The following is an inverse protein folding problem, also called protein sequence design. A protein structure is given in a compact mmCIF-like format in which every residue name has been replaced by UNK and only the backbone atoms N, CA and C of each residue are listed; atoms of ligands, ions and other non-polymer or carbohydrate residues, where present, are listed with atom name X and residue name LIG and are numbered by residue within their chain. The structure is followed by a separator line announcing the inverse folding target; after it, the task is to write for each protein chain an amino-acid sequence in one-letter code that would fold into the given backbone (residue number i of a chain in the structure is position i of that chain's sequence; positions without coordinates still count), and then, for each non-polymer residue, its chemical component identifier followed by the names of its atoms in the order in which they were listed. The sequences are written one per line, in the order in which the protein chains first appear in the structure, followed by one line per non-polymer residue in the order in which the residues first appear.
data_IF_106981908223
#
_entry.id   IF_106981908223
#
_cell.length_a   1.000
_cell.length_b   1.000
_cell.length_c   1.000
_cell.angle_alpha   90.00
_cell.angle_beta   90.00
_cell.angle_gamma   90.00
#
_symmetry.space_group_name_H-M   'P 1'
#
loop_
_entity.id
_entity.type
_entity.pdbx_description
1 polymer ?
#
# COMPACT_ATOMS: atom_id res chain seq x y z
N UNK A 1 20.75 -45.67 -0.79
CA UNK A 1 20.17 -44.88 0.72
C UNK A 1 19.45 -43.49 -0.08
N UNK A 2 18.96 -43.35 0.65
CA UNK A 2 18.04 -42.19 0.53
C UNK A 2 18.79 -40.65 0.49
N UNK A 3 19.33 -40.22 -0.55
CA UNK A 3 20.07 -38.73 -0.43
C UNK A 3 18.67 -37.61 -0.14
N UNK A 4 18.31 -37.64 0.95
CA UNK A 4 17.83 -36.37 1.43
C UNK A 4 17.11 -35.92 0.22
N UNK A 5 15.85 -35.26 0.87
CA UNK A 5 14.84 -34.40 -0.05
C UNK A 5 15.23 -33.01 0.37
N UNK A 6 16.14 -32.39 -0.19
CA UNK A 6 16.73 -30.80 0.37
C UNK A 6 15.46 -30.34 -0.48
N UNK A 7 14.16 -29.53 0.68
CA UNK A 7 13.08 -29.01 0.50
C UNK A 7 13.52 -27.73 0.01
N UNK A 8 14.19 -27.07 -0.75
CA UNK A 8 14.37 -25.56 -0.87
C UNK A 8 13.24 -24.61 -0.43
N UNK A 9 13.47 -24.75 0.56
CA UNK A 9 11.88 -23.62 0.97
C UNK A 9 12.49 -22.29 0.47
N UNK A 10 12.06 -22.31 -0.78
CA UNK A 10 11.85 -20.27 -1.57
C UNK A 10 10.88 -19.68 -0.61
N UNK A 11 10.49 -19.89 0.69
CA UNK A 11 9.41 -18.79 1.17
C UNK A 11 10.18 -17.70 1.62
N UNK A 12 9.77 -16.59 1.46
CA UNK A 12 10.00 -15.18 1.79
C UNK A 12 11.14 -13.90 1.23
N UNK A 13 10.72 -13.59 0.31
CA UNK A 13 11.08 -12.34 -0.39
C UNK A 13 9.93 -11.34 -0.71
N UNK A 14 9.31 -10.80 0.24
CA UNK A 14 7.96 -9.69 0.34
C UNK A 14 9.21 -8.67 1.05
N UNK A 15 10.14 -8.10 0.03
CA UNK A 15 11.35 -7.36 0.56
C UNK A 15 10.06 -5.85 0.72
N UNK A 16 9.51 -5.59 1.79
CA UNK A 16 8.45 -4.48 2.38
C UNK A 16 9.24 -3.44 2.35
N UNK A 17 9.71 -2.84 1.72
CA UNK A 17 10.70 -1.28 1.46
C UNK A 17 9.84 -0.57 2.34
N UNK A 18 10.59 -0.30 3.56
CA UNK A 18 10.52 0.69 4.34
C UNK A 18 11.09 2.06 3.89
N UNK A 19 10.37 2.25 3.28
CA UNK A 19 10.93 4.07 2.58
C UNK A 19 10.28 4.96 3.88
N UNK A 20 11.08 5.32 4.61
CA UNK A 20 10.58 6.14 5.83
C UNK A 20 11.10 7.71 5.07
N UNK A 21 9.83 8.14 4.22
CA UNK A 21 10.39 9.89 4.17
C UNK A 21 9.06 10.67 4.58
N UNK A 22 9.71 11.97 5.18
CA UNK A 22 9.23 13.40 6.29
C UNK A 22 8.19 13.74 5.65
N UNK A 23 6.78 13.84 6.95
CA UNK A 23 5.29 14.18 7.04
C UNK A 23 4.22 13.84 5.93
N UNK A 24 4.35 12.45 6.02
CA UNK A 24 3.34 11.48 5.56
C UNK A 24 3.35 10.68 4.77
N UNK A 25 4.50 10.18 4.98
CA UNK A 25 5.04 8.80 4.01
C UNK A 25 3.72 8.01 3.67
N UNK A 26 3.04 7.69 2.73
CA UNK A 26 2.28 6.63 1.96
C UNK A 26 2.59 5.52 2.37
N UNK A 27 2.24 4.63 3.30
CA UNK A 27 2.48 3.12 3.79
C UNK A 27 1.66 2.51 2.79
N UNK A 28 2.63 1.18 1.68
CA UNK A 28 2.10 0.41 0.72
C UNK A 28 1.28 -0.78 1.29
N UNK A 29 0.34 -0.95 0.70
CA UNK A 29 -1.26 -1.97 1.27
C UNK A 29 -1.48 -1.42 2.41
N UNK A 30 -1.63 -0.44 3.02
CA UNK A 30 -2.26 0.38 3.70
C UNK A 30 -3.71 1.12 3.41
N UNK A 31 -4.23 1.61 4.23
CA UNK A 31 -5.20 2.75 4.15
C UNK A 31 -4.56 4.28 5.23
N UNK A 32 -4.03 5.21 4.12
CA UNK A 32 -3.83 6.23 4.49
C UNK A 32 -4.29 7.89 4.33
N UNK A 33 -4.09 8.72 5.45
CA UNK A 33 -4.58 9.47 5.28
C UNK A 33 -3.98 10.67 4.91
N UNK A 34 -4.75 11.22 3.67
CA UNK A 34 -4.25 12.36 2.35
C UNK A 34 -5.01 13.41 2.53
N UNK A 35 -5.90 13.42 3.81
CA UNK A 35 -6.97 14.87 3.35
C UNK A 35 -8.88 14.10 2.75
N UNK A 36 -8.61 14.83 1.72
CA UNK A 36 -9.76 14.47 0.95
C UNK A 36 -9.47 13.49 -0.16
N UNK A 37 -10.34 12.75 0.01
CA UNK A 37 -10.30 11.35 -0.84
C UNK A 37 -11.36 10.44 -1.69
N UNK A 38 -12.09 11.40 -2.26
CA UNK A 38 -13.48 10.99 -2.93
C UNK A 38 -13.15 9.86 -3.47
N UNK A 39 -13.84 8.59 -3.72
CA UNK A 39 -14.13 7.64 -4.81
C UNK A 39 -14.22 7.80 -6.32
N UNK A 40 -12.96 7.71 -7.73
CA UNK A 40 -13.58 8.28 -8.72
C UNK A 40 -13.20 9.47 -8.91
N UNK A 41 -13.48 10.80 -8.26
CA UNK A 41 -12.63 11.80 -7.80
C UNK A 41 -11.68 12.06 -7.97
N UNK A 42 -10.85 11.75 -6.75
CA UNK A 42 -9.45 11.81 -6.56
C UNK A 42 -8.62 10.68 -6.27
N UNK A 43 -9.35 9.62 -7.23
CA UNK A 43 -8.51 7.92 -7.32
C UNK A 43 -7.32 9.34 -8.32
N UNK A 44 -6.87 9.82 -9.40
CA UNK A 44 -5.91 9.72 -9.79
C UNK A 44 -4.83 10.56 -9.09
N UNK A 45 -5.16 11.28 -7.90
CA UNK A 45 -4.51 11.94 -6.68
C UNK A 45 -3.73 11.15 -5.93
N UNK A 46 -4.87 9.97 -5.36
CA UNK A 46 -4.04 9.05 -4.55
C UNK A 46 -3.47 7.72 -5.25
N UNK A 47 -3.44 7.65 -6.51
CA UNK A 47 -2.59 6.75 -7.58
C UNK A 47 -1.56 7.70 -7.83
N UNK A 48 -1.38 8.57 -8.30
CA UNK A 48 0.07 9.60 -7.99
C UNK A 48 0.82 9.75 -7.20
N UNK A 49 0.52 9.94 -5.71
CA UNK A 49 0.92 9.62 -4.73
C UNK A 49 1.25 8.32 -4.41
N UNK A 50 0.94 7.44 -4.51
CA UNK A 50 1.33 5.86 -4.46
C UNK A 50 2.33 5.08 -5.07
N UNK A 51 2.40 5.68 -6.70
CA UNK A 51 2.96 5.42 -7.63
C UNK A 51 4.36 6.30 -7.14
N UNK A 52 4.49 7.63 -6.64
CA UNK A 52 5.90 7.88 -6.51
C UNK A 52 6.31 7.00 -4.83
N UNK A 53 5.82 6.55 -3.99
CA UNK A 53 5.90 5.71 -2.66
C UNK A 53 6.00 4.19 -2.94
N UNK A 54 5.22 3.67 -3.55
CA UNK A 54 4.69 2.32 -3.92
C UNK A 54 5.00 1.52 -5.25
N UNK A 55 5.22 2.50 -6.10
CA UNK A 55 5.83 2.09 -7.84
C UNK A 55 3.84 1.64 -8.21
N UNK A 56 3.26 0.84 -7.70
CA UNK A 56 1.58 0.43 -8.20
C UNK A 56 0.35 1.15 -8.05
N UNK A 57 0.70 2.58 -7.44
CA UNK A 57 -0.43 3.20 -7.80
C UNK A 57 -1.22 3.09 -6.33
N UNK A 58 -2.56 3.36 -6.21
CA UNK A 58 -3.68 2.83 -5.03
C UNK A 58 -5.14 4.16 -5.58
N UNK A 59 -5.86 3.61 -4.92
CA UNK A 59 -7.30 4.01 -5.26
C UNK A 59 -8.22 5.03 -3.93
N UNK A 60 -8.88 5.61 -4.13
CA UNK A 60 -9.57 6.11 -2.72
C UNK A 60 -10.70 5.61 -1.97
N UNK A 61 -10.72 5.14 -1.02
CA UNK A 61 -11.78 4.29 -0.59
C UNK A 61 -12.87 4.79 0.84
N UNK A 62 -13.70 4.91 0.74
CA UNK A 62 -14.65 5.54 2.19
C UNK A 62 -15.05 4.29 3.24
N UNK A 63 -14.83 4.43 4.52
CA UNK A 63 -15.23 3.48 5.41
C UNK A 63 -16.72 4.41 5.93
N UNK A 64 -18.28 3.81 6.52
CA UNK A 64 -19.26 3.66 6.50
C UNK A 64 -19.25 4.20 8.65
N UNK A 65 -18.18 5.31 8.88
CA UNK A 65 -18.20 5.86 9.72
C UNK A 65 -18.06 7.30 10.26
N UNK A 66 -18.02 7.92 11.28
CA UNK A 66 -17.82 9.24 11.56
C UNK A 66 -16.30 10.00 11.06
N UNK A 67 -16.12 10.50 10.67
CA UNK A 67 -15.02 11.77 10.05
C UNK A 67 -14.10 11.42 10.90
N UNK A 68 -12.59 11.46 10.60
CA UNK A 68 -12.08 11.44 9.11
C UNK A 68 -12.62 10.32 8.48
N UNK A 69 -12.91 9.87 7.36
CA UNK A 69 -13.49 8.00 6.79
C UNK A 69 -12.94 7.79 5.62
N UNK A 70 -12.84 8.81 4.81
CA UNK A 70 -11.86 8.79 3.50
C UNK A 70 -10.44 8.69 3.17
N UNK A 71 -10.05 7.70 3.20
CA UNK A 71 -8.60 7.11 2.71
C UNK A 71 -7.84 6.43 1.33
N UNK A 72 -6.44 6.99 0.87
CA UNK A 72 -5.88 6.38 0.11
C UNK A 72 -5.34 4.98 0.54
N UNK A 73 -5.60 4.19 -0.35
CA UNK A 73 -4.87 3.14 -0.38
C UNK A 73 -4.19 2.53 -1.67
N UNK A 74 -2.74 2.32 -0.93
CA UNK A 74 -1.83 1.76 -1.77
C UNK A 74 -1.78 0.74 -2.41
N UNK A 75 -1.80 0.15 -3.53
CA UNK A 75 -1.65 -1.32 -3.91
C UNK A 75 -0.49 -2.30 -3.00
N UNK A 76 -0.54 -3.16 -3.19
CA UNK A 76 0.38 -4.10 -2.99
C UNK A 76 1.27 -4.92 -4.41
#
# INVERSE_FOLDING_TARGET
MKVLRIVFFLTLMSQGNNHIFIEGALTCCHDNHIGRCEPGLDDPKCDAMCKEGCIKGGFCKVFHHAKPNHYCHCYC
#
